data_IF_216076766073
#
_entry.id   IF_216076766073
#
_cell.length_a   1.000
_cell.length_b   1.000
_cell.length_c   1.000
_cell.angle_alpha   90.00
_cell.angle_beta   90.00
_cell.angle_gamma   90.00
#
_symmetry.space_group_name_H-M   'P 1'
#
loop_
_entity.id
_entity.type
_entity.pdbx_description
1 polymer ?
#
# COMPACT_ATOMS: atom_id res chain seq x y z
N UNK A 1 -19.29 36.92 20.13
CA UNK A 1 -18.77 36.98 18.64
C UNK A 1 -19.01 35.71 18.22
N UNK A 2 -20.19 34.80 18.20
CA UNK A 2 -20.04 33.33 17.84
C UNK A 2 -20.67 32.89 16.90
N UNK A 3 -21.33 33.00 16.17
CA UNK A 3 -22.26 32.71 14.80
C UNK A 3 -20.95 31.97 13.71
N UNK A 4 -20.16 33.05 13.65
CA UNK A 4 -19.16 32.64 12.11
C UNK A 4 -18.08 31.14 12.41
N UNK A 5 -17.42 31.50 14.02
CA UNK A 5 -16.57 30.71 13.63
C UNK A 5 -17.51 29.05 13.82
N UNK A 6 -18.55 29.04 14.46
CA UNK A 6 -19.31 27.37 14.23
C UNK A 6 -19.51 27.32 12.56
N UNK A 7 -19.81 28.19 12.13
CA UNK A 7 -20.09 27.62 10.25
C UNK A 7 -18.76 27.53 9.69
N UNK A 8 -17.83 28.01 9.82
CA UNK A 8 -16.37 28.25 9.33
C UNK A 8 -16.03 26.21 10.16
N UNK A 9 -16.12 26.26 11.26
CA UNK A 9 -15.79 24.83 11.77
C UNK A 9 -16.34 23.76 11.06
N UNK A 10 -18.12 24.01 10.98
CA UNK A 10 -18.74 23.09 10.07
C UNK A 10 -18.32 22.57 8.73
N UNK A 11 -18.14 23.75 7.93
CA UNK A 11 -17.59 23.22 6.53
C UNK A 11 -16.23 22.85 6.58
N UNK A 12 -15.63 23.30 7.46
CA UNK A 12 -14.24 22.05 7.77
C UNK A 12 -14.23 21.04 7.34
N UNK A 13 -14.86 20.69 8.77
CA UNK A 13 -15.69 19.06 9.03
C UNK A 13 -16.12 18.11 8.11
N UNK A 14 -17.09 18.80 7.38
CA UNK A 14 -18.12 18.27 6.05
C UNK A 14 -16.64 18.13 5.01
N UNK A 15 -15.65 18.96 4.77
CA UNK A 15 -14.85 19.13 3.58
C UNK A 15 -13.71 17.66 4.30
N UNK A 16 -13.72 17.25 5.23
CA UNK A 16 -12.73 16.37 5.46
C UNK A 16 -13.79 14.77 5.56
N UNK A 17 -14.81 14.99 5.98
CA UNK A 17 -15.40 14.03 5.97
C UNK A 17 -15.65 13.04 3.90
N UNK A 18 -16.37 14.31 3.51
CA UNK A 18 -15.90 14.69 2.12
C UNK A 18 -14.70 13.89 1.49
N UNK A 19 -13.58 14.05 2.23
CA UNK A 19 -12.20 13.94 1.45
C UNK A 19 -12.31 12.05 1.59
N UNK A 20 -12.58 11.54 3.17
CA UNK A 20 -12.63 9.93 3.58
C UNK A 20 -13.31 9.30 2.93
N UNK A 21 -14.40 10.34 2.37
CA UNK A 21 -15.74 9.17 1.74
C UNK A 21 -15.42 8.72 -0.01
N UNK A 22 -14.49 9.82 -0.64
CA UNK A 22 -13.77 9.68 -1.73
C UNK A 22 -13.43 8.34 -2.23
N UNK A 23 -12.74 7.94 -0.97
CA UNK A 23 -12.12 6.32 -1.11
C UNK A 23 -12.99 5.14 -1.03
N UNK A 24 -14.19 5.30 -0.55
CA UNK A 24 -15.33 4.08 -0.65
C UNK A 24 -16.21 4.35 -1.45
N UNK A 25 -15.86 5.40 -2.74
CA UNK A 25 -16.67 5.69 -3.54
C UNK A 25 -16.04 6.07 -4.89
N UNK A 26 -14.37 5.09 -4.65
CA UNK A 26 -13.96 5.03 -6.33
C UNK A 26 -13.76 5.97 -7.13
N UNK A 27 -13.49 7.21 -6.10
CA UNK A 27 -13.13 8.53 -6.62
C UNK A 27 -14.45 9.49 -6.56
N UNK A 28 -15.93 8.82 -7.03
CA UNK A 28 -17.25 9.65 -7.05
C UNK A 28 -17.57 10.58 -6.12
N UNK A 29 -16.81 12.09 -6.28
CA UNK A 29 -17.26 12.95 -5.02
C UNK A 29 -18.85 13.26 -5.23
N UNK A 30 -20.05 12.99 -5.94
CA UNK A 30 -21.68 13.16 -5.88
C UNK A 30 -21.93 11.40 -4.92
N UNK A 31 -21.04 10.41 -4.71
CA UNK A 31 -21.27 9.90 -3.96
C UNK A 31 -20.90 10.04 -2.83
N UNK A 32 -19.56 10.63 -2.98
CA UNK A 32 -18.85 10.82 -1.49
C UNK A 32 -19.60 11.91 -0.72
N UNK A 33 -20.28 13.18 -1.45
CA UNK A 33 -20.96 13.89 -0.90
C UNK A 33 -22.61 13.19 -0.13
N UNK A 34 -23.04 12.34 -0.66
CA UNK A 34 -23.84 11.61 -0.48
C UNK A 34 -23.79 10.66 0.93
N UNK A 35 -22.30 10.15 0.51
CA UNK A 35 -22.10 9.75 2.05
C UNK A 35 -21.83 10.50 3.13
N UNK A 36 -21.08 11.36 3.18
CA UNK A 36 -20.59 12.78 3.91
C UNK A 36 -21.95 12.76 4.83
N UNK A 37 -22.99 13.46 3.83
CA UNK A 37 -23.98 13.55 4.35
C UNK A 37 -25.02 12.90 5.19
N UNK A 38 -24.60 11.14 4.98
CA UNK A 38 -25.67 10.02 5.97
C UNK A 38 -26.80 9.65 4.70
N UNK A 39 -26.63 9.95 3.32
CA UNK A 39 -27.63 9.86 2.94
C UNK A 39 -27.46 8.48 1.03
N UNK A 40 -26.25 8.07 1.60
CA UNK A 40 -25.57 6.58 1.16
C UNK A 40 -24.96 6.50 1.63
N UNK A 41 -25.32 4.82 1.47
CA UNK A 41 -25.12 3.53 2.31
C UNK A 41 -24.77 2.27 1.47
N UNK A 42 -23.37 2.14 1.00
CA UNK A 42 -22.80 1.00 0.46
C UNK A 42 -22.08 -0.55 1.30
N UNK A 43 -22.81 -0.20 2.15
CA UNK A 43 -22.51 -1.40 3.33
C UNK A 43 -23.94 -1.87 4.26
N UNK A 44 -23.92 -3.21 4.34
CA UNK A 44 -25.10 -4.08 5.39
C UNK A 44 -24.41 -4.55 6.46
N UNK A 45 -24.95 -4.06 7.34
CA UNK A 45 -24.79 -4.99 8.54
C UNK A 45 -25.41 -6.22 9.13
N UNK A 46 -25.21 -7.30 8.85
CA UNK A 46 -25.91 -8.19 9.56
C UNK A 46 -25.64 -8.68 10.75
N UNK A 47 -26.21 -8.11 11.78
CA UNK A 47 -26.06 -8.65 13.29
C UNK A 47 -27.31 -10.22 13.55
N UNK A 48 -26.54 -11.14 13.99
CA UNK A 48 -27.06 -12.35 14.41
C UNK A 48 -26.63 -12.75 15.85
N UNK A 49 -27.79 -13.72 16.33
CA UNK A 49 -27.49 -14.54 17.68
C UNK A 49 -28.09 -15.90 17.14
N UNK A 50 -27.57 -16.74 17.59
CA UNK A 50 -27.82 -18.49 17.28
C UNK A 50 -27.65 -19.23 18.85
N UNK A 51 -28.47 -20.10 18.76
CA UNK A 51 -28.40 -21.02 19.86
C UNK A 51 -28.63 -22.47 19.10
N UNK A 52 -28.12 -23.52 19.70
CA UNK A 52 -28.56 -24.54 19.69
C UNK A 52 -28.44 -25.25 20.76
N UNK A 53 -29.58 -26.09 21.30
CA UNK A 53 -29.78 -27.00 23.09
C UNK A 53 -28.82 -28.29 22.76
N UNK A 54 -28.66 -28.59 21.72
CA UNK A 54 -27.51 -30.06 21.84
C UNK A 54 -26.76 -30.09 20.62
N UNK A 55 -25.45 -29.75 20.81
CA UNK A 55 -24.69 -29.85 22.39
C UNK A 55 -24.37 -28.68 22.76
N UNK A 56 -25.38 -27.68 23.15
CA UNK A 56 -25.10 -26.54 24.05
C UNK A 56 -24.28 -25.56 23.55
N UNK A 57 -23.94 -25.13 22.22
CA UNK A 57 -23.31 -23.82 21.67
C UNK A 57 -24.22 -23.17 21.41
N UNK A 58 -23.97 -21.61 21.78
CA UNK A 58 -24.38 -20.45 21.66
C UNK A 58 -22.96 -19.75 20.92
N UNK A 59 -24.10 -18.23 20.12
CA UNK A 59 -23.25 -17.55 19.47
C UNK A 59 -23.55 -15.88 19.21
N UNK A 60 -23.12 -15.15 18.72
CA UNK A 60 -22.94 -13.76 18.22
C UNK A 60 -22.29 -13.91 16.66
N UNK A 61 -22.64 -13.19 15.94
CA UNK A 61 -21.74 -12.29 15.24
C UNK A 61 -22.66 -11.12 14.73
N UNK A 62 -21.54 -10.42 13.97
CA UNK A 62 -21.71 -9.01 12.92
C UNK A 62 -21.13 -8.98 11.85
N UNK A 63 -21.22 -9.12 10.80
CA UNK A 63 -20.56 -9.21 9.36
C UNK A 63 -21.36 -8.24 8.98
N UNK A 64 -20.64 -7.37 7.94
CA UNK A 64 -20.33 -5.93 7.09
C UNK A 64 -19.63 -6.34 5.81
N UNK A 65 -21.11 -6.57 4.87
CA UNK A 65 -21.08 -6.51 3.89
C UNK A 65 -21.10 -5.47 2.82
N UNK A 66 -20.28 -5.01 1.94
CA UNK A 66 -20.56 -4.06 0.34
C UNK A 66 -21.23 -4.41 -0.11
N UNK A 67 -22.57 -3.82 -0.59
CA UNK A 67 -23.00 -4.23 -1.43
C UNK A 67 -23.43 -3.51 -2.54
N UNK A 68 -22.60 -2.56 -3.17
CA UNK A 68 -21.82 -2.21 -4.49
C UNK A 68 -21.34 -3.27 -5.29
N UNK A 69 -20.09 -3.95 -4.25
CA UNK A 69 -18.89 -4.96 -4.88
C UNK A 69 -19.25 -6.11 -4.55
N UNK A 70 -20.33 -6.19 -3.74
CA UNK A 70 -20.66 -8.30 -3.23
C UNK A 70 -19.73 -8.48 -2.52
N UNK A 71 -18.82 -8.16 -1.73
CA UNK A 71 -17.80 -8.35 -0.80
C UNK A 71 -17.89 -8.37 0.66
N UNK A 72 -17.05 -9.21 1.58
CA UNK A 72 -17.10 -9.10 3.01
C UNK A 72 -16.30 -8.58 3.62
N UNK A 73 -16.62 -7.28 3.89
CA UNK A 73 -15.80 -6.16 4.57
C UNK A 73 -15.02 -6.43 6.01
N UNK A 74 -15.95 -6.99 6.93
CA UNK A 74 -15.04 -7.49 8.20
C UNK A 74 -16.48 -8.62 8.80
N UNK A 75 -16.05 -9.71 9.22
CA UNK A 75 -16.64 -10.97 9.99
C UNK A 75 -16.01 -10.32 11.79
N UNK A 76 -16.61 -10.40 12.89
CA UNK A 76 -16.57 -10.26 13.96
C UNK A 76 -17.73 -11.55 14.26
N UNK A 77 -17.09 -12.60 15.40
CA UNK A 77 -17.95 -13.94 16.02
C UNK A 77 -17.68 -13.89 17.65
N UNK A 78 -18.20 -14.68 18.15
CA UNK A 78 -17.98 -15.17 19.17
C UNK A 78 -18.86 -16.60 19.67
N UNK A 79 -18.79 -17.30 20.02
CA UNK A 79 -19.16 -19.03 20.25
C UNK A 79 -18.61 -19.26 21.72
N UNK A 80 -19.85 -19.57 22.45
CA UNK A 80 -19.60 -20.03 23.60
C UNK A 80 -20.80 -20.80 24.15
N UNK A 81 -20.42 -21.61 25.25
CA UNK A 81 -21.15 -23.24 25.52
C UNK A 81 -21.94 -21.82 26.44
N UNK A 82 -21.84 -20.85 27.21
CA UNK A 82 -22.83 -19.90 27.98
C UNK A 82 -23.73 -19.05 27.37
N UNK A 83 -24.84 -19.78 27.37
CA UNK A 83 -25.96 -19.16 27.16
C UNK A 83 -26.46 -17.58 27.15
N UNK A 84 -26.39 -17.61 28.85
CA UNK A 84 -26.64 -16.47 29.61
C UNK A 84 -25.59 -14.74 28.91
N UNK A 85 -24.50 -15.12 28.83
CA UNK A 85 -23.59 -13.84 28.01
C UNK A 85 -24.32 -13.80 26.47
N UNK A 86 -24.73 -14.98 25.78
CA UNK A 86 -25.04 -14.29 24.80
C UNK A 86 -26.49 -14.12 23.97
N UNK A 87 -27.45 -14.58 25.56
CA UNK A 87 -28.48 -13.45 25.70
C UNK A 87 -28.73 -12.08 25.87
N UNK A 88 -27.73 -11.78 26.39
CA UNK A 88 -27.29 -9.94 26.78
C UNK A 88 -27.32 -9.44 25.96
N UNK A 89 -27.05 -9.59 24.40
CA UNK A 89 -26.88 -9.14 23.51
C UNK A 89 -28.08 -8.42 22.98
N UNK A 90 -27.94 -7.16 22.74
CA UNK A 90 -29.39 -6.95 22.22
C UNK A 90 -29.50 -6.26 20.27
N UNK A 91 -29.57 -7.73 19.83
CA UNK A 91 -29.54 -8.25 18.09
C UNK A 91 -30.33 -6.51 17.44
N UNK A 92 -31.22 -5.96 18.19
CA UNK A 92 -32.17 -4.73 17.93
C UNK A 92 -31.47 -3.49 17.99
N UNK A 93 -30.48 -3.41 19.04
CA UNK A 93 -29.65 -2.41 18.96
C UNK A 93 -29.23 -1.72 17.74
N UNK A 94 -28.78 -0.60 17.44
CA UNK A 94 -28.05 -0.20 16.57
C UNK A 94 -26.66 -0.78 16.31
N UNK A 95 -26.32 -1.13 15.39
CA UNK A 95 -24.99 -1.79 15.24
C UNK A 95 -24.00 -1.48 16.11
N UNK A 96 -23.65 -0.21 16.08
CA UNK A 96 -22.67 0.53 16.59
C UNK A 96 -22.66 -0.09 18.12
N UNK A 97 -23.57 -0.25 19.19
CA UNK A 97 -23.73 -1.21 20.54
C UNK A 97 -23.29 -2.39 20.32
N UNK A 98 -24.15 -2.41 19.17
CA UNK A 98 -24.15 -4.47 19.17
C UNK A 98 -22.56 -4.50 18.98
N UNK A 99 -22.10 -4.15 17.72
CA UNK A 99 -20.77 -4.31 17.22
C UNK A 99 -19.21 -3.86 19.18
N UNK A 100 -20.04 -2.89 19.48
CA UNK A 100 -19.05 -2.66 21.03
C UNK A 100 -19.01 -3.48 21.95
N UNK A 101 -20.55 -3.94 22.36
CA UNK A 101 -20.90 -5.31 22.87
C UNK A 101 -20.08 -6.51 22.95
N UNK A 102 -20.37 -6.95 21.24
CA UNK A 102 -19.81 -8.35 20.90
C UNK A 102 -18.06 -7.88 20.97
N UNK A 103 -17.74 -6.89 20.36
CA UNK A 103 -15.85 -7.48 20.79
C UNK A 103 -15.75 -6.89 22.20
N UNK A 104 -16.77 -6.85 23.40
CA UNK A 104 -16.57 -6.42 24.49
C UNK A 104 -16.48 -7.91 24.56
N UNK A 105 -17.05 -8.54 24.97
CA UNK A 105 -17.37 -10.01 25.49
C UNK A 105 -16.57 -10.91 24.73
N UNK A 106 -16.18 -10.59 23.32
CA UNK A 106 -15.23 -11.50 22.81
C UNK A 106 -13.47 -10.98 23.27
N UNK A 107 -13.12 -10.13 24.07
CA UNK A 107 -12.19 -9.83 24.71
C UNK A 107 -12.38 -10.44 25.89
N UNK A 108 -13.30 -10.41 26.62
CA UNK A 108 -13.45 -10.78 28.19
C UNK A 108 -13.40 -12.32 28.19
N UNK A 109 -14.12 -13.13 26.81
CA UNK A 109 -13.89 -14.26 26.61
C UNK A 109 -12.59 -15.11 26.53
N UNK A 110 -12.03 -14.38 26.02
CA UNK A 110 -10.40 -14.78 25.18
C UNK A 110 -10.37 -16.18 25.01
N UNK A 111 -9.51 -17.16 25.88
CA UNK A 111 -9.19 -18.24 25.36
C UNK A 111 -10.50 -19.28 25.24
N UNK A 112 -11.71 -18.65 25.79
CA UNK A 112 -13.35 -19.47 25.66
C UNK A 112 -13.79 -19.13 24.39
N UNK A 113 -13.51 -18.53 23.52
CA UNK A 113 -13.95 -17.82 22.05
C UNK A 113 -13.35 -19.25 21.43
N UNK A 114 -13.31 -20.72 21.81
CA UNK A 114 -12.42 -21.61 20.93
C UNK A 114 -13.61 -22.11 19.55
N UNK A 115 -12.88 -21.97 18.22
CA UNK A 115 -13.52 -22.45 17.46
C UNK A 115 -14.15 -20.71 16.42
N UNK A 116 -13.58 -19.71 17.12
CA UNK A 116 -14.15 -18.38 16.52
C UNK A 116 -14.12 -17.57 15.44
N UNK A 117 -12.69 -18.21 15.17
CA UNK A 117 -11.42 -17.92 14.13
C UNK A 117 -12.00 -18.54 12.90
N UNK A 118 -12.00 -20.38 13.58
CA UNK A 118 -12.11 -21.23 12.11
C UNK A 118 -13.83 -21.09 11.97
N UNK A 119 -15.10 -20.81 12.48
CA UNK A 119 -16.27 -20.29 12.53
C UNK A 119 -16.44 -18.75 11.57
N UNK A 120 -15.36 -18.17 11.73
CA UNK A 120 -15.25 -16.30 10.87
C UNK A 120 -15.09 -17.15 9.79
N UNK A 121 -14.01 -17.71 9.04
CA UNK A 121 -13.48 -18.69 8.08
C UNK A 121 -14.90 -19.30 7.11
N UNK A 122 -14.90 -20.33 7.91
CA UNK A 122 -16.63 -20.87 7.52
C UNK A 122 -17.75 -19.98 6.82
N UNK A 123 -17.85 -19.23 7.84
CA UNK A 123 -19.04 -18.70 7.20
C UNK A 123 -18.42 -17.68 6.18
N UNK A 124 -17.28 -17.02 6.11
CA UNK A 124 -16.46 -16.37 5.08
C UNK A 124 -16.74 -16.49 3.37
N UNK A 125 -16.20 -18.12 3.60
CA UNK A 125 -16.39 -19.15 2.41
C UNK A 125 -17.98 -19.67 2.65
N UNK A 126 -18.73 -19.79 2.97
CA UNK A 126 -20.08 -20.01 2.72
C UNK A 126 -20.27 -18.70 1.89
N UNK A 127 -20.98 -17.62 2.76
CA UNK A 127 -21.18 -16.65 2.11
C UNK A 127 -21.39 -16.05 0.34
N UNK A 128 -19.89 -16.87 0.39
CA UNK A 128 -19.35 -16.44 -1.27
C UNK A 128 -19.87 -17.36 -1.82
N UNK A 129 -20.59 -18.59 -1.54
CA UNK A 129 -21.04 -20.03 -2.08
C UNK A 129 -22.07 -20.04 -2.40
N UNK A 130 -23.24 -18.97 -1.39
CA UNK A 130 -24.65 -18.68 -1.22
C UNK A 130 -24.92 -17.39 -1.91
N UNK A 131 -24.23 -16.91 -2.26
CA UNK A 131 -24.38 -15.42 -3.05
C UNK A 131 -25.65 -14.27 -2.28
N UNK A 132 -24.87 -14.74 -0.86
CA UNK A 132 -26.16 -13.61 0.06
C UNK A 132 -26.28 -11.95 0.48
N UNK A 133 -25.80 -11.65 -1.43
CA UNK A 133 -25.73 -10.17 -1.28
C UNK A 133 -26.51 -9.86 -1.44
N UNK A 134 -27.71 -10.07 -2.63
CA UNK A 134 -28.72 -9.89 -2.49
C UNK A 134 -29.78 -9.66 -2.21
N UNK A 135 -30.02 -10.72 -1.05
CA UNK A 135 -30.75 -10.98 0.50
C UNK A 135 -30.78 -9.54 1.10
N UNK A 136 -29.56 -10.03 1.22
CA UNK A 136 -28.48 -8.41 2.13
C UNK A 136 -28.67 -6.94 2.04
N UNK A 137 -28.66 -6.90 0.07
CA UNK A 137 -28.67 -5.71 -0.15
C UNK A 137 -30.42 -5.38 -0.23
N UNK A 138 -31.31 -6.31 -0.33
CA UNK A 138 -32.83 -5.88 -0.33
C UNK A 138 -33.56 -5.68 0.82
N UNK A 139 -32.64 -6.74 1.82
CA UNK A 139 -33.26 -6.42 3.36
C UNK A 139 -34.29 -8.05 3.43
N UNK A 140 -34.23 -8.87 2.49
CA UNK A 140 -35.02 -9.86 2.92
C UNK A 140 -34.22 -11.03 3.65
N UNK A 141 -35.17 -10.32 5.48
CA UNK A 141 -34.77 -11.06 6.81
C UNK A 141 -35.41 -12.49 6.65
N UNK A 142 -36.18 -13.07 5.73
CA UNK A 142 -36.17 -14.25 5.55
C UNK A 142 -35.43 -15.08 4.88
N UNK A 143 -34.90 -14.98 3.69
CA UNK A 143 -34.21 -15.51 3.15
C UNK A 143 -32.50 -15.16 3.80
N UNK A 144 -32.14 -14.30 4.04
CA UNK A 144 -31.08 -14.04 4.63
C UNK A 144 -31.11 -14.92 6.44
N UNK A 145 -32.25 -14.74 6.97
CA UNK A 145 -32.23 -15.93 8.10
C UNK A 145 -32.10 -17.14 7.92
N UNK A 146 -32.77 -18.39 6.56
CA UNK A 146 -32.91 -19.13 6.67
C UNK A 146 -31.19 -19.28 5.55
N UNK A 147 -30.55 -18.93 5.24
CA UNK A 147 -29.14 -19.05 4.35
C UNK A 147 -28.29 -18.66 5.44
N UNK A 148 -28.16 -17.78 6.83
CA UNK A 148 -27.16 -17.75 7.68
C UNK A 148 -27.38 -19.39 8.40
N UNK A 149 -28.93 -19.11 8.77
CA UNK A 149 -29.72 -20.78 9.49
C UNK A 149 -28.78 -21.95 8.97
N UNK A 150 -28.71 -21.96 7.58
CA UNK A 150 -28.04 -23.26 7.22
C UNK A 150 -26.11 -22.71 7.20
N UNK A 151 -25.92 -22.29 6.94
CA UNK A 151 -24.31 -22.23 7.12
C UNK A 151 -23.99 -21.93 8.42
N UNK A 152 -24.76 -21.99 9.26
CA UNK A 152 -23.93 -21.61 10.63
C UNK A 152 -24.24 -23.37 10.57
N UNK A 153 -26.15 -24.01 10.88
CA UNK A 153 -25.62 -25.72 11.22
C UNK A 153 -24.74 -26.37 10.24
N UNK A 154 -23.98 -26.10 9.45
CA UNK A 154 -23.32 -26.79 8.86
C UNK A 154 -21.51 -26.83 9.23
N UNK A 155 -21.53 -25.92 10.05
CA UNK A 155 -20.21 -25.76 11.14
C UNK A 155 -20.00 -26.95 11.94
N UNK A 156 -18.95 -27.53 11.99
CA UNK A 156 -18.59 -28.53 12.83
C UNK A 156 -19.30 -28.22 13.94
N UNK A 157 -19.93 -29.12 14.62
CA UNK A 157 -20.74 -28.97 15.96
C UNK A 157 -21.43 -28.07 16.59
N UNK A 158 -22.08 -27.29 15.59
CA UNK A 158 -23.32 -26.79 15.64
C UNK A 158 -24.43 -27.19 15.69
N UNK A 159 -24.82 -28.46 14.58
CA UNK A 159 -25.97 -28.82 14.79
C UNK A 159 -27.29 -27.94 14.04
N UNK A 160 -28.43 -28.66 15.11
CA UNK A 160 -29.63 -27.99 14.80
C UNK A 160 -29.55 -26.72 15.07
N UNK A 161 -29.09 -25.46 15.14
CA UNK A 161 -29.02 -23.99 15.28
C UNK A 161 -30.67 -24.07 15.22
N UNK A 162 -31.12 -22.63 16.02
CA UNK A 162 -32.15 -21.61 16.09
C UNK A 162 -30.98 -20.13 15.74
N UNK A 163 -31.13 -19.67 14.19
CA UNK A 163 -30.77 -18.33 14.35
C UNK A 163 -31.92 -17.21 14.37
N UNK A 164 -31.74 -15.96 14.71
CA UNK A 164 -32.01 -14.70 14.47
C UNK A 164 -30.91 -13.69 14.22
N UNK A 165 -31.68 -12.71 13.30
CA UNK A 165 -30.74 -11.88 12.49
C UNK A 165 -31.41 -10.54 12.03
N UNK A 166 -30.54 -9.24 12.07
CA UNK A 166 -31.10 -8.17 11.95
C UNK A 166 -30.25 -7.64 10.98
N UNK A 167 -30.53 -6.98 10.12
CA UNK A 167 -29.88 -6.26 8.88
C UNK A 167 -30.15 -4.57 8.84
N UNK A 168 -29.05 -3.70 8.98
CA UNK A 168 -28.83 -2.67 9.32
C UNK A 168 -28.38 -1.93 8.17
N UNK A 169 -28.59 -0.76 6.95
CA UNK A 169 -27.73 -0.13 6.31
C UNK A 169 -27.04 0.96 6.78
N UNK A 170 -25.68 0.95 6.22
CA UNK A 170 -24.50 2.06 6.66
C UNK A 170 -23.46 2.16 5.86
N UNK A 171 -22.69 2.98 5.92
CA UNK A 171 -21.31 2.97 5.21
C UNK A 171 -20.55 2.61 5.39
N UNK A 172 -19.05 2.51 4.24
CA UNK A 172 -17.73 2.05 4.60
C UNK A 172 -16.86 3.72 5.42
N UNK A 173 -17.72 4.69 4.96
CA UNK A 173 -17.49 5.82 6.08
C UNK A 173 -17.63 5.58 7.19
N UNK A 174 -19.13 5.13 7.79
CA UNK A 174 -19.38 5.20 8.92
C UNK A 174 -18.65 3.96 10.05
N UNK A 175 -17.83 2.74 9.56
CA UNK A 175 -17.22 2.03 10.01
C UNK A 175 -15.99 2.11 10.08
N UNK A 176 -15.08 3.27 9.57
CA UNK A 176 -14.03 3.54 9.41
C UNK A 176 -13.64 4.81 10.55
N UNK A 177 -14.80 5.36 10.72
CA UNK A 177 -15.11 6.15 11.54
C UNK A 177 -14.78 6.00 13.04
N UNK A 178 -15.60 4.61 13.21
CA UNK A 178 -15.93 3.71 14.44
C UNK A 178 -14.17 2.62 14.75
N UNK A 179 -13.36 2.92 13.68
CA UNK A 179 -12.03 1.84 13.79
C UNK A 179 -12.06 0.65 13.13
N UNK A 180 -13.43 0.35 12.64
CA UNK A 180 -13.87 -1.13 12.17
C UNK A 180 -12.80 -1.30 11.24
N UNK A 181 -11.95 -2.63 11.31
CA UNK A 181 -11.04 -3.61 10.57
C UNK A 181 -11.36 -3.43 9.07
N UNK A 182 -11.16 -3.03 7.98
CA UNK A 182 -11.61 -3.87 6.98
C UNK A 182 -10.89 -4.64 6.16
N UNK A 183 -11.43 -5.84 5.56
CA UNK A 183 -10.61 -6.53 4.53
C UNK A 183 -10.55 -6.05 3.25
N UNK A 184 -9.83 -6.41 2.29
CA UNK A 184 -9.57 -5.65 0.90
C UNK A 184 -10.40 -6.55 -0.26
N UNK A 185 -11.38 -5.88 -0.91
CA UNK A 185 -11.71 -6.37 -2.29
C UNK A 185 -10.90 -6.90 -3.20
N UNK A 186 -10.77 -8.44 -3.45
CA UNK A 186 -9.77 -9.01 -4.22
C UNK A 186 -10.25 -10.17 -5.51
N UNK A 187 -11.66 -9.45 -6.03
CA UNK A 187 -12.30 -10.35 -6.94
C UNK A 187 -12.48 -8.90 -8.41
N UNK A 188 -11.64 -9.75 -9.58
CA UNK A 188 -12.51 -9.63 -10.88
C UNK A 188 -10.99 -8.63 -11.54
N UNK A 189 -10.63 -8.86 -12.98
CA UNK A 189 -9.47 -8.34 -13.45
C UNK A 189 -10.34 -7.34 -14.08
N UNK A 190 -9.28 -6.06 -13.21
CA UNK A 190 -8.34 -4.69 -13.74
C UNK A 190 -7.66 -4.18 -12.87
N UNK A 191 -6.55 -3.44 -14.19
CA UNK A 191 -5.29 -3.45 -13.89
C UNK A 191 -5.39 -2.19 -12.78
N UNK A 192 -5.04 -2.86 -11.62
CA UNK A 192 -4.41 -2.13 -10.63
C UNK A 192 -3.90 -2.83 -9.28
N UNK A 193 -2.52 -2.52 -8.81
CA UNK A 193 -2.11 -2.59 -7.22
C UNK A 193 -2.95 -1.63 -6.68
N UNK A 194 -2.45 -1.49 -5.39
CA UNK A 194 -1.94 -1.23 -4.05
C UNK A 194 -2.67 -2.35 -3.30
N UNK A 195 -2.31 -4.24 -3.01
CA UNK A 195 -1.54 -3.98 -2.05
C UNK A 195 -0.14 -3.61 -1.89
N UNK A 196 0.44 -3.20 -1.01
CA UNK A 196 0.35 -3.56 0.49
C UNK A 196 0.53 -2.72 1.33
N UNK A 197 -0.09 -2.88 2.97
CA UNK A 197 0.67 -2.89 4.22
C UNK A 197 1.78 -1.77 4.37
N UNK A 198 1.82 -0.70 5.11
CA UNK A 198 2.01 0.73 5.48
C UNK A 198 2.38 2.18 4.33
N UNK A 199 2.57 3.09 4.78
CA UNK A 199 2.18 4.17 3.71
C UNK A 199 3.55 3.78 2.87
N UNK A 200 4.73 3.14 3.03
CA UNK A 200 6.01 3.22 2.65
C UNK A 200 5.58 2.13 1.05
N UNK A 201 5.05 1.38 0.99
CA UNK A 201 4.78 0.98 -0.08
C UNK A 201 3.85 1.56 -1.26
N UNK A 202 2.88 2.15 -1.25
CA UNK A 202 2.23 3.29 -1.74
C UNK A 202 3.08 3.88 -2.52
N UNK A 203 3.53 4.70 -1.92
CA UNK A 203 4.46 5.91 -2.43
C UNK A 203 5.72 5.32 -3.02
N UNK A 204 5.84 3.61 -2.97
CA UNK A 204 7.18 3.07 -3.94
C UNK A 204 6.17 2.69 -5.43
N UNK A 205 5.22 2.23 -5.13
CA UNK A 205 4.37 2.17 -6.38
C UNK A 205 3.92 3.32 -6.82
N UNK A 206 3.48 4.29 -6.80
CA UNK A 206 3.10 5.72 -7.16
C UNK A 206 4.41 6.69 -8.16
N UNK A 207 5.57 6.06 -7.88
CA UNK A 207 6.95 6.32 -8.29
C UNK A 207 7.34 5.54 -9.43
N UNK A 208 6.96 4.14 -8.98
CA UNK A 208 7.30 3.22 -10.42
C UNK A 208 6.30 3.33 -11.86
N UNK A 209 4.84 3.26 -11.73
CA UNK A 209 4.18 4.36 -12.40
C UNK A 209 4.41 5.02 -12.89
N UNK A 210 4.82 5.88 -12.52
CA UNK A 210 5.10 7.45 -12.53
C UNK A 210 6.38 7.02 -13.67
N UNK A 211 7.19 6.48 -14.31
CA UNK A 211 7.90 5.91 -14.91
C UNK A 211 7.87 4.96 -15.95
N UNK A 212 8.22 5.70 -17.48
CA UNK A 212 8.31 4.86 -19.03
C UNK A 212 8.93 2.85 -17.95
N UNK A 213 9.85 2.95 -17.62
CA UNK A 213 10.93 1.90 -17.52
C UNK A 213 11.38 2.10 -16.14
N UNK A 214 11.18 1.32 -15.31
CA UNK A 214 11.99 1.00 -13.94
C UNK A 214 13.11 0.06 -14.03
N UNK A 215 14.40 0.19 -14.01
CA UNK A 215 15.52 -0.57 -14.12
C UNK A 215 16.17 -0.85 -12.57
N UNK A 216 17.06 -1.74 -12.66
CA UNK A 216 17.99 -2.29 -11.54
C UNK A 216 19.40 -1.24 -11.53
N UNK A 217 19.38 -0.56 -10.38
CA UNK A 217 20.70 0.25 -10.14
C UNK A 217 21.53 -0.06 -8.64
N UNK A 218 22.51 0.38 -8.72
CA UNK A 218 23.31 0.44 -6.72
C UNK A 218 24.19 1.89 -6.83
N UNK A 219 24.09 2.13 -5.88
CA UNK A 219 24.76 3.63 -5.32
C UNK A 219 26.54 3.18 -5.40
N UNK A 220 27.57 4.51 -5.67
CA UNK A 220 28.92 4.54 -5.32
C UNK A 220 29.09 4.70 -4.57
N UNK A 221 29.75 3.97 -3.37
CA UNK A 221 29.86 4.46 -1.66
C UNK A 221 31.41 5.57 -2.07
N UNK A 222 31.70 6.13 -1.22
CA UNK A 222 32.29 7.22 -1.08
C UNK A 222 33.02 7.49 0.89
N UNK A 223 33.80 6.93 1.19
CA UNK A 223 33.79 6.68 2.68
C UNK A 223 34.86 8.31 3.01
N UNK A 224 34.90 9.18 1.82
CA UNK A 224 36.01 9.80 2.57
C UNK A 224 35.24 11.34 2.00
N UNK A 225 35.07 11.21 0.87
CA UNK A 225 34.11 12.61 0.51
C UNK A 225 32.66 12.76 -0.14
N UNK A 226 32.04 11.31 0.44
CA UNK A 226 30.50 11.11 0.30
C UNK A 226 29.88 11.62 1.20
N UNK A 227 28.85 11.58 1.18
CA UNK A 227 27.48 12.14 1.99
C UNK A 227 26.72 10.81 2.46
N UNK A 228 26.44 10.73 3.91
CA UNK A 228 25.66 9.61 4.22
C UNK A 228 23.94 9.62 3.34
N UNK A 229 23.69 8.26 2.68
CA UNK A 229 22.76 7.90 2.11
C UNK A 229 21.48 8.64 2.83
N UNK A 230 21.48 8.44 3.99
CA UNK A 230 20.13 9.11 4.91
C UNK A 230 20.09 10.49 5.05
N UNK A 231 21.24 11.41 4.75
CA UNK A 231 21.00 13.18 4.35
C UNK A 231 20.71 13.42 2.88
N UNK A 232 21.04 12.65 2.09
CA UNK A 232 20.50 12.55 1.07
C UNK A 232 18.91 12.71 0.21
N UNK A 233 19.20 14.11 0.05
CA UNK A 233 17.53 14.19 -0.41
C UNK A 233 16.86 14.34 -1.74
N UNK A 234 15.96 14.41 -1.83
CA UNK A 234 15.11 14.59 -3.59
C UNK A 234 15.81 15.73 -4.37
N UNK A 235 16.06 15.74 -5.81
CA UNK A 235 17.00 16.95 -6.35
C UNK A 235 18.13 16.73 -6.47
N UNK A 236 19.24 16.71 -5.64
CA UNK A 236 20.70 16.26 -5.59
C UNK A 236 20.64 14.71 -6.72
N UNK A 237 22.16 15.11 -6.95
CA UNK A 237 23.00 14.09 -8.32
C UNK A 237 24.00 13.37 -7.22
N UNK A 238 23.37 12.25 -8.04
CA UNK A 238 24.57 10.94 -7.46
C UNK A 238 25.32 9.94 -8.51
N UNK A 239 25.91 9.29 -8.48
CA UNK A 239 26.15 8.50 -8.88
C UNK A 239 26.01 7.07 -8.82
N UNK A 240 25.18 6.53 -9.85
CA UNK A 240 24.15 5.31 -10.25
C UNK A 240 25.13 4.18 -11.31
N UNK A 241 25.46 3.08 -10.53
CA UNK A 241 25.95 1.93 -11.20
C UNK A 241 24.73 0.95 -11.95
N UNK A 242 24.26 0.75 -13.27
CA UNK A 242 23.41 -0.22 -13.37
C UNK A 242 23.69 -1.63 -13.36
N UNK A 243 22.83 -2.36 -12.51
CA UNK A 243 23.25 -3.65 -12.83
C UNK A 243 22.45 -4.62 -14.12
N UNK A 244 21.36 -4.51 -13.91
CA UNK A 244 21.20 -5.54 -15.09
C UNK A 244 21.37 -5.21 -15.98
N UNK A 245 21.29 -6.34 -17.37
CA UNK A 245 22.05 -6.31 -18.28
C UNK A 245 20.77 -6.60 -19.37
N UNK A 246 19.60 -6.04 -18.73
CA UNK A 246 18.21 -6.25 -19.99
C UNK A 246 18.55 -4.94 -21.11
N UNK A 247 17.52 -5.37 -22.12
CA UNK A 247 17.47 -4.15 -23.50
C UNK A 247 17.20 -2.46 -22.89
N UNK A 248 16.93 -2.37 -21.85
CA UNK A 248 16.64 -1.12 -21.26
C UNK A 248 17.83 -0.68 -20.73
N UNK A 249 18.25 -1.22 -19.92
CA UNK A 249 19.32 -0.66 -19.22
C UNK A 249 20.68 -0.43 -19.90
N UNK A 250 21.08 -1.66 -21.58
CA UNK A 250 21.59 -1.38 -22.03
C UNK A 250 21.32 -0.50 -23.55
N UNK A 251 20.06 0.08 -23.52
CA UNK A 251 20.43 1.26 -24.37
C UNK A 251 20.25 2.57 -23.49
N UNK A 252 19.98 3.11 -22.07
CA UNK A 252 20.69 3.56 -21.40
C UNK A 252 21.67 4.17 -21.29
N UNK A 253 22.66 2.90 -20.76
CA UNK A 253 24.19 2.71 -20.95
C UNK A 253 24.65 3.49 -22.60
N UNK A 254 23.86 2.90 -23.28
CA UNK A 254 24.78 3.08 -24.81
C UNK A 254 24.46 4.62 -24.93
N UNK A 255 23.10 5.14 -24.86
CA UNK A 255 22.88 6.50 -25.16
C UNK A 255 23.66 7.80 -24.21
N UNK A 256 24.01 7.30 -23.18
CA UNK A 256 25.02 7.78 -22.26
C UNK A 256 26.42 7.87 -22.47
N UNK A 257 26.76 7.04 -23.09
CA UNK A 257 28.58 6.44 -23.43
C UNK A 257 28.87 6.02 -22.47
N UNK A 258 28.41 5.27 -21.49
CA UNK A 258 28.80 4.91 -19.90
C UNK A 258 28.84 3.62 -19.91
N UNK A 259 30.33 2.93 -20.70
CA UNK A 259 30.80 1.76 -21.08
C UNK A 259 31.89 1.63 -20.83
N UNK A 260 32.71 0.80 -20.15
CA UNK A 260 34.19 0.65 -20.08
C UNK A 260 34.58 0.17 -21.67
N UNK A 261 36.45 0.01 -21.96
CA UNK A 261 36.70 -0.55 -23.50
C UNK A 261 36.52 -1.96 -23.13
N UNK A 262 35.77 -2.51 -22.21
CA UNK A 262 35.67 -4.12 -21.92
C UNK A 262 34.23 -4.77 -22.31
N UNK A 263 33.58 -3.58 -22.30
CA UNK A 263 32.38 -3.77 -22.74
C UNK A 263 30.98 -3.58 -21.01
N UNK A 264 32.23 -3.32 -20.01
CA UNK A 264 30.98 -3.18 -18.56
C UNK A 264 30.44 -2.11 -18.58
N UNK A 265 29.40 -1.60 -17.41
CA UNK A 265 28.84 -0.50 -17.73
C UNK A 265 29.47 0.59 -16.59
N UNK A 266 29.71 2.03 -17.21
CA UNK A 266 30.18 2.46 -16.16
C UNK A 266 29.19 3.81 -15.35
N UNK A 267 30.02 4.00 -14.30
CA UNK A 267 28.60 4.69 -13.56
C UNK A 267 28.10 6.36 -14.08
N UNK A 268 26.97 6.27 -14.10
CA UNK A 268 26.12 7.26 -14.80
C UNK A 268 25.52 8.42 -13.22
N UNK A 269 24.94 9.53 -14.05
CA UNK A 269 24.53 10.20 -13.32
C UNK A 269 23.49 10.02 -12.82
N UNK A 270 22.82 9.89 -11.85
CA UNK A 270 21.54 9.84 -11.68
C UNK A 270 21.12 10.83 -10.60
N UNK A 271 19.59 11.83 -11.19
CA UNK A 271 19.17 12.01 -10.07
C UNK A 271 18.23 12.05 -9.16
N UNK A 272 18.34 12.00 -7.90
CA UNK A 272 17.28 11.59 -7.36
C UNK A 272 15.92 12.03 -7.17
N UNK A 273 14.93 11.03 -7.47
CA UNK A 273 13.45 11.91 -7.60
C UNK A 273 13.00 11.58 -6.55
N UNK A 274 12.82 10.31 -5.48
CA UNK A 274 12.59 10.23 -4.48
C UNK A 274 13.25 9.17 -3.47
N UNK A 275 12.78 9.08 -2.19
CA UNK A 275 13.59 8.47 -1.46
C UNK A 275 12.39 7.98 -0.20
N UNK A 276 12.15 6.71 -0.28
CA UNK A 276 11.28 5.62 0.65
C UNK A 276 12.25 5.10 1.71
N UNK A 277 11.74 5.01 3.14
CA UNK A 277 12.19 3.94 4.20
C UNK A 277 11.99 2.64 3.75
N UNK A 278 12.16 1.89 4.62
CA UNK A 278 11.92 0.59 4.45
C UNK A 278 11.80 0.16 6.38
N UNK A 279 10.95 0.78 6.98
CA UNK A 279 10.65 0.91 8.42
C UNK A 279 11.97 0.80 9.24
N UNK A 280 12.52 -0.19 9.87
CA UNK A 280 13.28 0.04 10.69
C UNK A 280 14.97 0.13 10.45
N UNK A 281 15.18 -0.45 9.08
CA UNK A 281 16.40 -0.37 8.35
C UNK A 281 16.18 0.13 7.02
N UNK A 282 17.13 0.46 6.13
CA UNK A 282 17.38 0.23 4.64
C UNK A 282 16.46 1.38 3.82
N UNK A 283 16.84 1.76 2.88
CA UNK A 283 15.90 2.76 1.87
C UNK A 283 16.27 1.86 0.75
N UNK A 284 14.92 2.56 -0.10
CA UNK A 284 14.58 2.67 -1.63
C UNK A 284 14.69 3.96 -2.05
N UNK A 285 15.47 4.08 -3.02
CA UNK A 285 15.75 5.18 -3.75
C UNK A 285 15.62 5.03 -5.27
N UNK A 286 14.76 6.53 -5.51
CA UNK A 286 15.15 6.32 -6.90
C UNK A 286 15.39 7.59 -7.83
N UNK A 287 16.20 7.31 -8.54
CA UNK A 287 16.77 7.89 -9.32
C UNK A 287 17.02 8.22 -10.78
N UNK A 288 16.71 9.38 -11.28
CA UNK A 288 16.06 9.78 -13.03
C UNK A 288 17.73 9.55 -13.62
N UNK A 289 17.99 8.63 -14.56
CA UNK A 289 18.96 8.47 -14.97
C UNK A 289 18.91 8.64 -16.72
N UNK A 290 17.80 8.59 -17.36
CA UNK A 290 17.35 8.86 -18.65
C UNK A 290 15.86 9.56 -18.37
N UNK A 291 15.39 9.84 -19.64
CA UNK A 291 14.02 10.48 -19.75
C UNK A 291 13.45 9.49 -19.92
N UNK A 292 12.92 9.31 -18.71
CA UNK A 292 11.21 8.85 -18.04
C UNK A 292 11.82 7.41 -17.22
N UNK A 293 12.99 7.38 -17.78
CA UNK A 293 13.63 6.02 -16.96
C UNK A 293 14.50 6.04 -15.55
N UNK A 294 14.07 5.72 -14.69
CA UNK A 294 14.27 5.65 -12.71
C UNK A 294 15.38 4.12 -13.07
N UNK A 295 16.45 4.05 -12.44
CA UNK A 295 16.84 3.33 -11.12
C UNK A 295 16.36 3.22 -10.47
N UNK A 296 16.04 2.17 -9.57
CA UNK A 296 15.54 1.72 -8.89
C UNK A 296 16.57 0.79 -8.01
N UNK A 297 16.88 1.52 -6.55
CA UNK A 297 18.07 1.10 -5.32
C UNK A 297 17.58 0.91 -4.55
N UNK A 298 17.92 -0.06 -4.02
CA UNK A 298 17.64 -0.85 -2.42
C UNK A 298 19.19 -1.13 -1.33
N UNK A 299 18.92 -0.02 -0.61
CA UNK A 299 20.13 -0.29 0.08
C UNK A 299 19.48 -0.51 1.63
N UNK A 300 20.53 -1.46 2.27
CA UNK A 300 20.09 -1.89 3.52
C UNK A 300 21.00 -1.27 4.85
N UNK A 301 22.38 -0.96 4.22
CA UNK A 301 22.97 0.22 5.28
C UNK A 301 23.28 2.12 5.17
N UNK A 302 23.43 2.10 6.48
CA UNK A 302 23.80 3.88 5.98
C UNK A 302 25.20 4.11 5.94
N UNK A 303 25.69 3.61 4.24
CA UNK A 303 26.79 3.97 3.55
C UNK A 303 26.50 5.86 3.14
N UNK A 304 27.73 6.42 3.03
CA UNK A 304 28.43 7.44 2.77
C UNK A 304 28.46 7.07 0.96
N UNK A 305 28.01 7.77 0.38
CA UNK A 305 27.66 7.66 -0.99
C UNK A 305 28.24 9.65 -2.34
N UNK A 306 29.04 8.65 -3.00
CA UNK A 306 29.70 9.66 -3.95
C UNK A 306 28.34 10.46 -4.96
N UNK A 307 28.46 11.39 -4.07
CA UNK A 307 27.43 13.00 -4.47
C UNK A 307 28.54 13.15 -5.77
N UNK A 308 28.06 13.93 -6.74
CA UNK A 308 28.13 14.71 -8.15
C UNK A 308 28.34 15.92 -7.54
N UNK A 309 28.96 16.88 -7.21
CA UNK A 309 29.04 18.37 -6.95
C UNK A 309 28.08 18.94 -7.43
N UNK A 310 27.13 19.70 -6.81
CA UNK A 310 25.66 20.67 -7.74
C UNK A 310 27.10 22.09 -7.40
N UNK A 311 26.95 22.55 -8.51
CA UNK A 311 27.64 23.34 -9.40
C UNK A 311 28.02 24.47 -8.79
N UNK A 312 29.77 24.73 -8.23
CA UNK A 312 29.76 25.91 -7.69
C UNK A 312 30.41 26.84 -9.03
N UNK A 313 29.05 27.56 -9.09
CA UNK A 313 28.72 28.78 -9.91
C UNK A 313 29.12 28.59 -11.45
N UNK A 314 29.28 29.33 -12.25
CA UNK A 314 29.29 29.13 -13.52
C UNK A 314 30.82 29.36 -13.80
N UNK A 315 31.59 28.51 -14.80
CA UNK A 315 32.84 28.88 -15.71
C UNK A 315 32.79 27.86 -16.73
N UNK A 316 32.55 27.83 -17.86
CA UNK A 316 33.23 27.29 -18.97
C UNK A 316 34.52 27.29 -19.27
N UNK A 317 34.63 25.96 -19.26
CA UNK A 317 36.22 25.89 -20.42
C UNK A 317 36.39 24.48 -20.50
N UNK A 318 37.04 24.01 -21.34
CA UNK A 318 38.17 23.50 -21.89
C UNK A 318 38.32 22.17 -21.50
N UNK A 319 38.71 21.18 -22.19
CA UNK A 319 39.61 19.68 -22.17
C UNK A 319 39.99 19.02 -23.52
N UNK A 320 39.00 19.39 -24.54
CA UNK A 320 39.73 18.42 -26.05
C UNK A 320 40.68 19.19 -25.87
N UNK A 321 41.33 20.48 -25.34
CA UNK A 321 42.87 21.23 -25.31
C UNK A 321 43.78 20.41 -24.57
N UNK A 322 43.54 19.50 -24.11
CA UNK A 322 44.14 18.79 -22.66
C UNK A 322 44.72 17.21 -24.06
N UNK A 323 43.75 16.77 -24.55
CA UNK A 323 44.06 15.82 -25.62
C UNK A 323 45.04 16.37 -27.14
N UNK A 324 45.11 17.42 -27.11
CA UNK A 324 45.69 18.24 -28.16
C UNK A 324 46.98 18.28 -27.57
N UNK A 325 47.46 19.16 -26.38
CA UNK A 325 48.47 19.39 -25.71
C UNK A 325 49.25 17.42 -25.83
N UNK A 326 48.51 16.29 -25.26
CA UNK A 326 48.93 15.20 -25.31
C UNK A 326 50.15 14.64 -26.22
N UNK A 327 48.90 14.74 -27.34
CA UNK A 327 49.35 14.53 -28.74
C UNK A 327 51.05 15.37 -29.62
N UNK A 328 50.37 16.37 -29.30
CA UNK A 328 51.26 17.25 -29.79
C UNK A 328 53.05 17.32 -28.60
N UNK A 329 52.89 17.11 -27.80
CA UNK A 329 54.23 16.36 -27.23
C UNK A 329 54.93 15.52 -26.90
N UNK A 330 54.13 14.53 -27.18
CA UNK A 330 54.76 13.28 -27.60
C UNK A 330 55.11 13.25 -28.98
N UNK A 331 54.52 14.19 -30.12
CA UNK A 331 55.30 14.24 -31.36
C UNK A 331 56.45 14.73 -31.61
N UNK A 332 56.73 16.00 -30.55
CA UNK A 332 58.05 16.84 -30.10
C UNK A 332 59.15 15.34 -29.86
N UNK A 333 58.94 14.59 -28.80
CA UNK A 333 59.66 13.83 -27.88
C UNK A 333 60.09 12.42 -29.26
N UNK A 334 59.50 12.55 -29.90
CA UNK A 334 59.77 11.62 -30.76
C UNK A 334 60.39 11.76 -32.21
N UNK A 335 60.66 13.01 -32.29
CA UNK A 335 61.71 13.71 -32.98
C UNK A 335 62.43 14.06 -32.36
N UNK A 336 63.01 14.34 -31.11
CA UNK A 336 63.97 14.41 -30.27
C UNK A 336 64.59 13.42 -30.02
N UNK A 337 64.24 12.46 -29.80
CA UNK A 337 64.76 11.45 -29.71
C UNK A 337 65.53 10.49 -31.01
N UNK A 338 64.99 10.78 -32.20
CA UNK A 338 65.22 10.57 -33.18
C UNK A 338 66.38 11.69 -33.65
N UNK A 339 66.82 12.91 -33.49
CA UNK A 339 67.53 13.69 -33.39
C UNK A 339 68.98 13.25 -32.57
N UNK A 340 68.31 13.00 -31.76
CA UNK A 340 69.28 12.84 -30.62
C UNK A 340 70.27 11.43 -31.12
N UNK A 341 69.40 10.23 -31.44
CA UNK A 341 70.07 9.35 -31.80
C UNK A 341 70.94 9.32 -33.61
N UNK A 342 70.72 10.05 -34.15
CA UNK A 342 71.54 11.05 -35.52
C UNK A 342 72.68 11.91 -34.91
N UNK A 343 72.68 12.13 -34.19
CA UNK A 343 73.55 12.99 -33.21
C UNK A 343 74.72 11.95 -32.48
N UNK A 344 73.98 10.40 -32.49
CA UNK A 344 74.70 10.22 -31.48
C UNK A 344 75.54 8.00 -32.16
N UNK A 345 74.94 8.44 -33.59
CA UNK A 345 75.50 7.11 -34.33
C UNK A 345 75.64 8.10 -35.56
#
# INVERSE_FOLDING_TARGET
MDADNSHMDSLGEQTKLINMAVKHTRGNVEKARLMAAGQFSNVAVVKAKFSNEDPGVHGALSVFVNTEDHYIMNILTLMLSDKAKIERLRIFDAWKNFYGDLNGLIRDAGALNKGGYEFSTHLADSMVGYDIYDDVENGDLDGATQIFTEIIGKFPGAGKVKCQIEIEKTSSLAMELEGIPTEAYSGGEAESETTPLSAEDERVRAIEEGAEHVIQGKIMVSPVRGKYINDVKPGENIKVLLTNHDEVSKKVAKVLNAYTEEGEFLPIKGRVKEKVSMGKSGYIMYALVAKNVLAKIIEEENVKIEMEAMGAGEKAENKDTRLILYVSLLLGLVLFTLILLFALF
#
